data_IF_061747283299
#
_entry.id   IF_061747283299
#
_cell.length_a   1.000
_cell.length_b   1.000
_cell.length_c   1.000
_cell.angle_alpha   90.00
_cell.angle_beta   90.00
_cell.angle_gamma   90.00
#
_symmetry.space_group_name_H-M   'P 1'
#
loop_
_entity.id
_entity.type
_entity.pdbx_description
1 polymer ?
#
# COMPACT_ATOMS: atom_id res chain seq x y z
N UNK A 1 -0.24 -4.32 -78.71
CA UNK A 1 -0.08 -5.13 -77.23
C UNK A 1 -0.13 -4.06 -76.47
N UNK A 2 -1.47 -3.52 -75.84
CA UNK A 2 -1.45 -2.68 -74.66
C UNK A 2 -1.29 -3.58 -73.17
N UNK A 3 -1.03 -3.33 -72.36
CA UNK A 3 -0.04 -3.86 -71.21
C UNK A 3 -0.55 -3.16 -70.40
N UNK A 4 -1.68 -3.75 -69.58
CA UNK A 4 -2.62 -2.90 -68.43
C UNK A 4 -1.90 -3.40 -66.99
N UNK A 5 -1.31 -2.80 -66.52
CA UNK A 5 -1.03 -2.85 -65.10
C UNK A 5 -1.70 -2.21 -63.90
N UNK A 6 -2.35 -3.51 -63.32
CA UNK A 6 -3.45 -3.49 -62.11
C UNK A 6 -2.73 -3.46 -61.16
N UNK A 7 -2.45 -2.35 -60.64
CA UNK A 7 -1.98 -1.40 -59.31
C UNK A 7 -2.81 -2.14 -58.33
N UNK A 8 -2.72 -3.51 -57.31
CA UNK A 8 -3.66 -3.23 -56.33
C UNK A 8 -3.19 -2.76 -55.09
N UNK A 9 -3.99 -1.97 -54.72
CA UNK A 9 -4.02 -1.30 -53.15
C UNK A 9 -4.14 -2.30 -52.50
N UNK A 10 -3.31 -2.37 -51.42
CA UNK A 10 -3.34 -3.33 -50.19
C UNK A 10 -3.77 -1.93 -48.95
N UNK A 11 -5.03 -2.35 -48.67
CA UNK A 11 -5.21 -1.42 -47.62
C UNK A 11 -4.92 -2.08 -46.28
N UNK A 12 -4.13 -2.21 -45.35
CA UNK A 12 -3.61 -2.13 -43.99
C UNK A 12 -4.68 -1.14 -42.61
N UNK A 13 -5.87 -2.25 -42.49
CA UNK A 13 -6.62 -1.70 -41.80
C UNK A 13 -5.82 -2.04 -40.16
N UNK A 14 -5.36 -0.89 -39.87
CA UNK A 14 -4.69 -1.19 -38.85
C UNK A 14 -5.78 -1.00 -37.12
N UNK A 15 -6.38 -2.18 -36.80
CA UNK A 15 -6.98 -2.35 -35.85
C UNK A 15 -6.25 -1.89 -33.97
N UNK A 16 -6.05 -0.71 -34.30
CA UNK A 16 -5.82 -0.34 -33.12
C UNK A 16 -7.02 -0.90 -31.84
N UNK A 17 -6.67 -1.65 -31.25
CA UNK A 17 -7.07 -2.54 -30.35
C UNK A 17 -7.22 -1.47 -28.90
N UNK A 18 -7.93 -0.69 -28.78
CA UNK A 18 -7.74 0.37 -27.23
C UNK A 18 -8.22 -0.82 -26.34
N UNK A 19 -7.05 -0.97 -25.67
CA UNK A 19 -7.22 -1.98 -24.65
C UNK A 19 -8.32 -1.13 -23.93
N UNK A 20 -9.20 -1.24 -23.70
CA UNK A 20 -10.11 -1.20 -22.47
C UNK A 20 -9.72 -1.04 -20.82
N UNK A 21 -8.86 -0.02 -20.66
CA UNK A 21 -9.02 -0.29 -19.16
C UNK A 21 -9.84 -0.83 -18.38
N UNK A 22 -9.65 -2.39 -17.68
CA UNK A 22 -10.39 -3.18 -16.90
C UNK A 22 -10.57 -1.52 -15.64
N UNK A 23 -12.07 -2.41 -15.14
CA UNK A 23 -12.75 -1.47 -14.05
C UNK A 23 -11.94 -1.98 -12.54
N UNK A 24 -11.62 -0.97 -12.27
CA UNK A 24 -10.80 -1.31 -10.59
C UNK A 24 -11.33 -1.94 -9.70
N UNK A 25 -12.53 -1.38 -9.57
CA UNK A 25 -13.69 -1.18 -8.60
C UNK A 25 -14.32 -2.52 -7.99
N UNK A 26 -14.06 -3.99 -8.67
CA UNK A 26 -14.31 -5.11 -8.22
C UNK A 26 -12.87 -5.63 -7.70
N UNK A 27 -12.02 -5.06 -8.39
CA UNK A 27 -10.68 -5.21 -7.94
C UNK A 27 -10.31 -4.92 -6.01
N UNK A 28 -10.67 -3.79 -6.16
CA UNK A 28 -11.17 -2.88 -4.71
C UNK A 28 -11.20 -3.79 -3.55
N UNK A 29 -13.03 -3.64 -4.06
CA UNK A 29 -13.84 -4.31 -3.38
C UNK A 29 -13.52 -5.98 -2.91
N UNK A 30 -12.72 -6.57 -3.33
CA UNK A 30 -12.24 -7.88 -3.31
C UNK A 30 -11.33 -7.77 -2.01
N UNK A 31 -10.13 -6.87 -2.30
CA UNK A 31 -9.09 -6.35 -1.64
C UNK A 31 -9.59 -6.27 -0.18
N UNK A 32 -10.90 -5.39 -0.20
CA UNK A 32 -11.51 -4.70 1.25
C UNK A 32 -11.98 -6.11 1.73
N UNK A 33 -12.63 -6.61 1.40
CA UNK A 33 -13.27 -8.14 1.76
C UNK A 33 -11.72 -8.81 2.27
N UNK A 34 -11.00 -8.94 1.57
CA UNK A 34 -10.17 -10.17 1.87
C UNK A 34 -9.32 -9.92 3.40
N UNK A 35 -9.29 -8.50 3.85
CA UNK A 35 -9.08 -8.23 4.99
C UNK A 35 -10.21 -8.37 6.19
N UNK A 36 -11.85 -8.51 5.69
CA UNK A 36 -12.28 -8.14 6.84
C UNK A 36 -13.62 -7.65 6.55
N UNK A 37 -13.58 -6.30 5.32
CA UNK A 37 -14.16 -6.01 5.02
C UNK A 37 -14.36 -4.34 5.23
N UNK A 38 -14.98 -3.44 4.86
CA UNK A 38 -14.88 -1.99 5.23
C UNK A 38 -15.46 -1.82 6.47
N UNK A 39 -16.28 -2.44 7.37
CA UNK A 39 -16.74 -2.13 8.75
C UNK A 39 -15.30 -2.47 9.53
N UNK A 40 -14.33 -3.20 9.27
CA UNK A 40 -13.14 -4.04 10.15
C UNK A 40 -12.21 -2.76 9.97
N UNK A 41 -11.97 -2.14 8.28
CA UNK A 41 -10.82 -1.32 8.21
C UNK A 41 -10.24 -0.22 9.96
N UNK A 42 -9.44 0.04 10.02
CA UNK A 42 -9.18 0.99 11.11
C UNK A 42 -9.21 2.34 10.81
N UNK A 43 -9.51 3.22 11.80
CA UNK A 43 -9.79 4.30 11.81
C UNK A 43 -9.15 4.85 12.74
N UNK A 44 -9.18 4.74 14.07
CA UNK A 44 -8.53 5.59 15.39
C UNK A 44 -7.41 3.95 15.57
N UNK A 45 -6.66 3.68 15.77
CA UNK A 45 -6.17 2.55 16.27
C UNK A 45 -4.41 2.99 17.24
N UNK A 46 -4.21 2.34 17.73
CA UNK A 46 -2.47 2.24 18.73
C UNK A 46 -2.06 0.28 17.95
N UNK A 47 -0.39 0.65 17.72
CA UNK A 47 0.37 0.16 17.29
C UNK A 47 1.37 0.07 18.14
N UNK A 48 2.00 -1.37 18.58
CA UNK A 48 3.50 -1.05 19.26
C UNK A 48 3.80 -1.79 18.57
N UNK A 49 5.37 -1.51 18.15
CA UNK A 49 5.96 -1.65 17.23
C UNK A 49 7.31 -2.05 17.51
N UNK A 50 8.43 -3.08 16.63
CA UNK A 50 9.42 -2.90 17.22
C UNK A 50 10.13 -2.91 15.62
N UNK A 51 11.16 -1.98 15.81
CA UNK A 51 12.21 -1.76 14.06
C UNK A 51 13.40 -1.74 14.46
N UNK A 52 13.81 -1.55 13.27
CA UNK A 52 15.36 -1.45 13.57
C UNK A 52 15.89 -1.38 11.60
N UNK A 53 17.24 -0.42 11.28
CA UNK A 53 17.46 -0.27 10.43
C UNK A 53 18.94 -0.82 9.98
N UNK A 54 19.09 -1.66 8.89
CA UNK A 54 19.92 -2.53 8.42
C UNK A 54 19.51 -3.08 7.18
N UNK A 55 20.56 -4.11 6.14
CA UNK A 55 20.64 -4.91 5.82
C UNK A 55 20.08 -6.72 5.64
N UNK A 56 19.87 -6.71 7.09
CA UNK A 56 20.00 -8.24 7.40
C UNK A 56 18.40 -7.91 8.74
N UNK A 57 17.64 -9.29 8.59
CA UNK A 57 16.66 -9.84 9.60
C UNK A 57 16.84 -9.12 10.68
N UNK A 58 17.74 -9.42 11.47
CA UNK A 58 18.31 -8.79 12.69
C UNK A 58 19.31 -8.00 12.55
N UNK A 59 19.50 -7.01 13.67
CA UNK A 59 20.03 -6.04 14.08
C UNK A 59 21.14 -6.02 13.97
N UNK A 60 22.59 -5.42 13.89
CA UNK A 60 23.85 -5.54 13.79
C UNK A 60 24.22 -6.22 15.26
N UNK A 61 25.63 -6.74 15.76
CA UNK A 61 26.02 -7.13 16.80
C UNK A 61 25.92 -6.42 17.69
N UNK A 62 25.39 -6.45 18.75
CA UNK A 62 25.59 -5.18 20.07
C UNK A 62 25.04 -4.33 19.75
N UNK A 63 23.19 -4.43 18.78
CA UNK A 63 22.25 -3.29 18.17
C UNK A 63 21.59 -3.61 18.81
N UNK A 64 20.09 -3.14 19.45
CA UNK A 64 18.94 -3.78 19.47
C UNK A 64 18.03 -3.08 18.76
N UNK A 65 16.40 -3.92 18.90
CA UNK A 65 15.55 -3.52 17.81
C UNK A 65 14.98 -1.87 18.68
N UNK A 66 14.59 -0.94 17.69
CA UNK A 66 14.15 0.03 18.61
C UNK A 66 12.06 -0.34 18.71
N UNK A 67 11.78 0.35 19.97
CA UNK A 67 10.44 0.33 20.37
C UNK A 67 9.56 2.03 20.13
N UNK A 68 8.39 1.49 19.34
CA UNK A 68 7.77 2.54 18.96
C UNK A 68 6.30 2.24 19.25
N UNK A 69 5.85 3.38 19.92
CA UNK A 69 3.85 3.31 20.88
C UNK A 69 3.80 4.54 19.81
N UNK A 70 2.65 3.82 18.92
CA UNK A 70 2.34 4.66 17.87
C UNK A 70 0.71 4.95 18.08
N UNK A 71 0.01 6.15 17.45
CA UNK A 71 -1.18 6.60 17.98
C UNK A 71 -1.77 6.81 16.52
N UNK A 72 -2.68 6.35 15.23
CA UNK A 72 -3.27 6.98 14.25
C UNK A 72 -4.43 7.02 14.64
N UNK A 73 -4.95 8.31 13.57
CA UNK A 73 -6.12 8.51 13.54
C UNK A 73 -6.80 9.28 11.95
N UNK A 74 -6.58 7.86 11.08
CA UNK A 74 -6.90 8.27 9.83
C UNK A 74 -8.17 8.84 9.10
N UNK A 75 -7.23 10.17 7.89
CA UNK A 75 -6.51 9.94 7.41
C UNK A 75 -4.99 10.36 8.10
N UNK A 76 -5.21 11.69 8.72
CA UNK A 76 -4.05 12.87 8.59
C UNK A 76 -3.47 12.56 10.16
N UNK A 77 -3.73 12.07 11.13
CA UNK A 77 -2.75 12.26 12.37
C UNK A 77 -2.27 11.03 12.98
N UNK A 78 -1.01 11.01 12.92
CA UNK A 78 0.23 10.24 13.53
C UNK A 78 0.77 10.65 15.08
N UNK A 79 0.22 10.12 16.00
CA UNK A 79 1.26 10.30 17.84
C UNK A 79 2.68 9.32 17.55
N UNK A 80 3.81 9.62 17.72
CA UNK A 80 4.90 8.38 18.59
C UNK A 80 4.95 8.94 19.58
N UNK A 81 4.93 8.42 20.56
CA UNK A 81 4.73 8.27 22.16
C UNK A 81 4.30 9.34 22.51
N UNK A 82 3.32 9.56 22.25
CA UNK A 82 2.70 10.51 22.61
C UNK A 82 2.60 11.93 22.07
N UNK A 83 4.04 12.28 21.16
CA UNK A 83 4.38 13.66 20.31
C UNK A 83 3.55 13.10 19.10
N UNK A 84 2.91 14.52 18.66
CA UNK A 84 2.72 14.38 17.43
C UNK A 84 3.48 14.17 15.92
N UNK A 85 3.31 13.37 15.04
CA UNK A 85 4.07 13.96 14.09
C UNK A 85 3.64 14.39 12.92
N UNK A 86 4.51 15.70 12.60
CA UNK A 86 4.15 16.35 11.42
C UNK A 86 3.43 15.52 10.33
N UNK A 87 3.63 16.59 9.44
CA UNK A 87 3.28 16.34 7.93
C UNK A 87 4.39 15.67 7.42
N UNK A 88 4.58 14.36 7.06
CA UNK A 88 5.50 13.14 7.05
C UNK A 88 4.84 11.84 5.98
N UNK A 89 5.57 11.88 4.76
CA UNK A 89 4.94 10.63 4.00
C UNK A 89 4.47 9.92 4.59
N UNK A 90 5.49 9.14 5.64
CA UNK A 90 5.10 7.83 6.04
C UNK A 90 3.72 7.54 6.52
N UNK A 91 2.87 8.47 6.52
CA UNK A 91 1.84 8.49 6.88
C UNK A 91 0.69 7.99 5.62
N UNK A 92 1.21 8.21 4.68
CA UNK A 92 0.46 7.55 3.34
C UNK A 92 0.72 6.09 3.49
N UNK A 93 2.21 5.68 3.71
CA UNK A 93 2.73 4.17 4.24
C UNK A 93 1.67 3.98 4.82
N UNK A 94 1.35 4.18 6.28
CA UNK A 94 0.25 3.52 7.00
C UNK A 94 -1.11 3.46 6.63
N UNK A 95 -1.53 4.47 5.83
CA UNK A 95 -2.52 4.49 4.77
C UNK A 95 -2.86 3.45 4.13
N UNK A 96 -1.96 3.11 3.40
CA UNK A 96 -1.75 1.70 2.44
C UNK A 96 -2.08 0.62 2.78
N UNK A 97 -0.93 0.38 3.95
CA UNK A 97 -1.03 -1.04 4.47
C UNK A 97 -2.40 -1.25 5.25
N UNK A 98 -3.06 -0.44 6.01
CA UNK A 98 -4.22 -0.26 6.84
C UNK A 98 -5.30 -0.55 5.54
N UNK A 99 -5.15 -0.59 4.41
CA UNK A 99 -5.89 0.05 3.18
C UNK A 99 -7.01 1.22 3.15
N UNK A 100 -6.71 2.07 3.95
CA UNK A 100 -7.54 3.75 4.11
C UNK A 100 -7.72 3.71 2.78
N UNK A 101 -6.53 4.16 2.15
CA UNK A 101 -6.29 4.44 0.22
C UNK A 101 -7.38 3.87 -0.32
N UNK A 102 -7.43 3.15 0.04
CA UNK A 102 -8.84 2.19 -0.90
C UNK A 102 -10.47 2.86 -0.60
N UNK A 103 -10.48 3.27 0.72
CA UNK A 103 -11.51 3.46 0.72
C UNK A 103 -11.47 5.40 0.94
N UNK A 104 -10.43 5.95 0.74
CA UNK A 104 -10.56 7.36 0.47
C UNK A 104 -11.62 8.43 -0.66
N UNK A 105 -12.13 8.91 -0.60
CA UNK A 105 -13.06 9.67 -2.31
C UNK A 105 -12.46 10.29 -2.80
N UNK A 106 -10.92 10.57 -2.73
CA UNK A 106 -10.11 11.46 -3.54
C UNK A 106 -9.02 10.40 -4.15
N UNK A 107 -9.40 9.37 -3.65
CA UNK A 107 -8.53 8.24 -4.66
C UNK A 107 -8.93 7.68 -5.88
N UNK A 108 -8.34 7.94 -6.87
CA UNK A 108 -8.96 7.31 -8.17
C UNK A 108 -7.85 6.18 -8.50
N UNK A 109 -8.22 4.66 -9.17
CA UNK A 109 -7.34 3.35 -9.24
C UNK A 109 -7.02 3.39 -10.45
N UNK A 110 -6.48 2.68 -10.89
CA UNK A 110 -6.07 2.23 -12.55
C UNK A 110 -5.65 0.68 -12.04
N UNK A 111 -5.96 0.04 -12.52
CA UNK A 111 -4.67 -1.00 -13.26
C UNK A 111 -3.86 -1.27 -13.89
N UNK A 112 -2.81 -2.03 -13.27
CA UNK A 112 -1.50 -1.59 -14.19
C UNK A 112 -1.12 -3.11 -13.91
N UNK A 113 0.03 -3.23 -14.87
CA UNK A 113 0.77 -4.66 -15.10
C UNK A 113 0.89 -5.04 -13.62
N UNK A 114 0.57 -6.86 -13.38
CA UNK A 114 0.79 -7.72 -12.65
C UNK A 114 2.08 -8.28 -12.73
N UNK A 115 2.89 -8.39 -11.17
CA UNK A 115 3.94 -8.76 -11.41
C UNK A 115 4.68 -9.95 -10.49
N UNK A 116 5.27 -10.54 -10.70
CA UNK A 116 6.05 -11.88 -9.72
C UNK A 116 6.56 -11.00 -8.79
N UNK A 117 6.09 -11.44 -7.57
CA UNK A 117 6.92 -11.06 -6.53
C UNK A 117 7.70 -12.13 -5.43
N UNK A 118 8.52 -12.48 -5.59
CA UNK A 118 9.58 -14.17 -4.24
C UNK A 118 8.49 -14.87 -5.19
N UNK A 119 8.30 -15.08 -6.46
CA UNK A 119 7.59 -16.26 -6.73
C UNK A 119 5.77 -16.26 -6.78
N UNK A 120 5.58 -14.97 -5.90
CA UNK A 120 3.95 -14.88 -6.22
C UNK A 120 3.48 -14.07 -6.84
N UNK A 121 2.30 -14.72 -7.57
CA UNK A 121 2.03 -13.71 -8.58
C UNK A 121 0.96 -12.42 -8.05
N UNK A 122 1.09 -11.14 -8.39
CA UNK A 122 0.20 -10.41 -8.21
C UNK A 122 -0.30 -9.43 -8.65
N UNK A 123 -1.84 -8.91 -8.78
CA UNK A 123 -2.85 -7.70 -9.31
C UNK A 123 -1.88 -6.81 -9.35
N UNK A 124 -1.74 -6.04 -9.80
CA UNK A 124 -1.17 -4.67 -9.68
C UNK A 124 -2.71 -3.38 -9.79
N UNK A 125 -2.60 -2.61 -8.95
CA UNK A 125 -3.57 -1.05 -8.35
C UNK A 125 -2.47 -0.50 -8.56
N UNK A 126 -2.75 0.69 -9.42
CA UNK A 126 -1.83 2.00 -8.62
C UNK A 126 -3.30 2.71 -8.32
N UNK A 127 -3.05 4.19 -7.18
CA UNK A 127 -3.09 4.87 -6.92
C UNK A 127 -3.39 6.69 -6.78
N UNK A 128 -4.12 7.19 -7.18
CA UNK A 128 -3.24 8.81 -7.53
C UNK A 128 -4.54 9.64 -6.78
N UNK A 129 -4.59 11.11 -6.71
CA UNK A 129 -5.38 11.78 -5.77
C UNK A 129 -5.21 12.15 -4.39
N UNK A 130 -5.29 10.77 -4.06
CA UNK A 130 -5.63 10.81 -2.34
C UNK A 130 -3.63 10.66 -1.98
N UNK A 131 -2.84 10.56 -2.78
CA UNK A 131 -0.80 10.55 -2.49
C UNK A 131 -0.77 11.38 -3.91
N UNK A 132 0.75 11.63 -3.15
CA UNK A 132 1.66 12.22 -4.18
C UNK A 132 2.88 11.90 -3.74
N UNK A 133 4.09 11.37 -4.87
CA UNK A 133 3.39 10.87 -5.67
C UNK A 133 2.59 9.36 -6.22
N UNK A 134 2.23 8.91 -7.19
CA UNK A 134 1.30 8.23 -7.78
C UNK A 134 1.73 7.09 -6.55
N UNK A 135 1.02 5.77 -5.94
CA UNK A 135 1.68 4.44 -5.28
C UNK A 135 0.56 3.33 -5.89
N UNK A 136 1.69 2.19 -6.38
CA UNK A 136 1.30 0.79 -6.91
C UNK A 136 1.10 0.24 -5.91
N UNK A 137 0.03 -0.67 -5.92
CA UNK A 137 -0.23 -1.49 -5.01
C UNK A 137 -0.06 -2.80 -5.48
N UNK A 138 0.20 -4.27 -5.28
CA UNK A 138 0.41 -5.55 -5.34
C UNK A 138 0.07 -6.64 -4.59
N UNK A 139 -1.19 -6.82 -4.80
CA UNK A 139 -2.31 -7.65 -4.25
C UNK A 139 -1.55 -9.13 -4.62
N UNK A 140 -1.68 -10.24 -3.67
CA UNK A 140 -1.59 -11.26 -3.91
C UNK A 140 -2.61 -11.91 -4.49
N UNK A 141 -2.23 -12.69 -5.99
CA UNK A 141 -3.26 -13.33 -6.89
C UNK A 141 -4.51 -14.09 -6.26
N UNK A 142 -4.22 -15.04 -5.35
CA UNK A 142 -4.97 -16.21 -4.64
C UNK A 142 -5.66 -15.42 -3.18
N UNK A 143 -4.93 -14.67 -2.39
CA UNK A 143 -5.30 -13.88 -1.00
C UNK A 143 -5.86 -12.60 -1.06
N UNK A 144 -5.41 -11.91 -2.16
CA UNK A 144 -5.70 -10.54 -2.43
C UNK A 144 -5.55 -9.59 -1.09
N UNK A 145 -4.34 -10.41 -0.26
CA UNK A 145 -4.06 -9.27 0.62
C UNK A 145 -3.14 -8.78 -0.47
N UNK A 146 -2.67 -7.25 0.37
CA UNK A 146 -1.14 -6.47 -0.30
C UNK A 146 0.15 -6.97 0.28
N UNK A 147 0.35 -7.56 -0.51
CA UNK A 147 2.04 -7.90 -0.90
C UNK A 147 2.76 -7.18 -0.74
N UNK A 148 2.91 -6.32 -1.85
CA UNK A 148 3.97 -5.07 -2.09
C UNK A 148 3.50 -3.59 -2.49
N UNK A 149 4.58 -2.79 -1.56
CA UNK A 149 3.97 -1.55 -2.73
C UNK A 149 5.25 -0.63 -2.98
N UNK A 150 4.97 -0.27 -3.90
CA UNK A 150 6.23 0.42 -4.78
C UNK A 150 5.73 2.17 -4.37
N UNK A 151 6.73 3.18 -3.58
CA UNK A 151 6.25 4.06 -3.32
C UNK A 151 7.87 4.93 -3.72
N UNK A 152 7.37 6.00 -4.38
CA UNK A 152 9.16 6.96 -4.23
C UNK A 152 10.31 6.19 -4.81
N UNK A 153 11.15 6.16 -3.93
CA UNK A 153 12.37 5.15 -4.25
C UNK A 153 13.00 4.03 -3.44
N UNK A 154 11.38 3.35 -2.57
CA UNK A 154 11.45 2.39 -1.92
C UNK A 154 10.39 1.27 -2.36
N UNK A 155 10.63 0.02 -2.37
CA UNK A 155 9.21 -0.87 -2.23
C UNK A 155 9.34 -1.54 -0.74
N UNK A 156 8.14 -2.15 -0.46
CA UNK A 156 7.57 -2.63 0.90
C UNK A 156 7.06 -3.96 0.50
N UNK A 157 7.56 -4.92 1.45
CA UNK A 157 7.04 -5.92 0.87
C UNK A 157 6.19 -6.54 2.45
N UNK A 158 4.78 -6.78 2.66
CA UNK A 158 3.87 -7.39 3.58
C UNK A 158 3.41 -8.75 4.19
N UNK A 159 4.27 -9.01 5.06
CA UNK A 159 3.91 -10.68 5.39
C UNK A 159 3.24 -10.49 6.96
N UNK A 160 3.38 -12.04 7.89
CA UNK A 160 3.34 -12.23 8.79
C UNK A 160 1.78 -11.93 8.81
N UNK A 161 0.63 -12.34 8.69
CA UNK A 161 -0.62 -11.62 8.23
C UNK A 161 -1.03 -12.32 9.33
N UNK A 162 -1.79 -11.61 10.44
CA UNK A 162 -2.39 -11.83 11.72
C UNK A 162 -4.00 -11.37 11.55
N UNK A 163 -4.68 -12.02 12.56
CA UNK A 163 -6.38 -11.57 12.49
C UNK A 163 -6.23 -10.74 14.09
N UNK A 164 -6.91 -9.75 14.29
CA UNK A 164 -7.73 -8.97 15.05
C UNK A 164 -9.16 -8.15 14.81
N UNK A 165 -10.06 -8.93 15.75
CA UNK A 165 -11.15 -8.20 16.02
C UNK A 165 -11.96 -8.13 14.07
N UNK A 166 -12.03 -9.72 13.67
CA UNK A 166 -11.84 -9.97 12.37
C UNK A 166 -11.50 -9.08 11.00
N UNK A 167 -10.51 -8.31 11.58
CA UNK A 167 -9.53 -7.88 10.68
C UNK A 167 -8.51 -8.47 10.13
N UNK A 168 -7.60 -8.53 9.51
CA UNK A 168 -6.48 -9.23 9.09
C UNK A 168 -5.67 -7.86 8.48
N UNK A 169 -4.24 -8.37 9.16
CA UNK A 169 -3.45 -6.95 8.93
C UNK A 169 -2.01 -7.82 8.96
N UNK A 170 -0.83 -6.96 7.72
CA UNK A 170 0.09 -7.45 7.97
C UNK A 170 0.97 -7.27 9.26
N UNK A 171 1.95 -7.97 10.09
CA UNK A 171 2.39 -7.93 11.11
C UNK A 171 3.92 -7.54 11.08
N UNK A 172 4.36 -7.93 9.59
CA UNK A 172 5.75 -7.24 9.42
C UNK A 172 5.86 -6.85 8.04
N UNK A 173 6.43 -5.76 8.02
CA UNK A 173 7.01 -5.17 6.63
C UNK A 173 8.82 -5.01 6.63
N UNK A 174 8.67 -5.27 5.75
CA UNK A 174 10.32 -5.04 5.24
C UNK A 174 10.66 -3.69 3.93
N UNK A 175 11.42 -3.11 3.96
CA UNK A 175 11.09 -1.99 3.05
C UNK A 175 12.62 -1.80 2.49
N UNK A 176 12.76 -2.18 1.22
CA UNK A 176 13.75 -2.00 0.21
C UNK A 176 14.32 -0.97 -0.42
N UNK A 177 15.51 -0.29 -0.92
CA UNK A 177 15.41 0.64 -1.89
C UNK A 177 15.33 0.29 -3.03
N UNK A 178 14.60 0.69 -4.17
CA UNK A 178 14.42 0.02 -5.66
C UNK A 178 15.40 -0.04 -6.50
N UNK A 179 16.48 0.80 -6.58
CA UNK A 179 17.62 1.25 -7.01
C UNK A 179 18.49 -0.26 -6.72
N UNK A 180 18.63 -0.61 -5.43
CA UNK A 180 20.12 -2.17 -5.40
C UNK A 180 19.19 -2.74 -4.77
N UNK A 181 17.62 -3.01 -4.72
CA UNK A 181 16.93 -4.05 -4.20
C UNK A 181 17.45 -4.38 -2.95
N UNK A 182 17.90 -4.14 -2.29
CA UNK A 182 18.51 -4.36 -0.70
C UNK A 182 17.62 -3.67 0.26
N UNK A 183 17.13 -4.42 1.45
CA UNK A 183 16.45 -3.91 2.41
C UNK A 183 17.17 -2.53 3.21
N UNK A 184 16.79 -2.23 3.79
CA UNK A 184 17.25 -1.14 4.49
C UNK A 184 16.36 -0.91 6.28
N UNK A 185 15.11 -1.34 5.73
CA UNK A 185 14.73 -1.35 6.90
C UNK A 185 13.69 -2.35 7.64
N UNK A 186 13.40 -2.59 8.59
CA UNK A 186 12.77 -4.63 9.09
C UNK A 186 11.56 -3.86 10.21
N UNK A 187 10.86 -3.93 10.26
CA UNK A 187 9.19 -3.47 11.31
C UNK A 187 8.59 -4.45 11.44
N UNK A 188 8.04 -4.79 12.53
CA UNK A 188 7.23 -5.27 13.61
C UNK A 188 6.22 -4.90 14.01
N UNK A 189 4.88 -5.07 13.95
CA UNK A 189 4.07 -5.10 15.17
C UNK A 189 3.50 -5.98 15.83
N UNK A 190 3.82 -5.63 17.13
CA UNK A 190 3.69 -6.51 18.48
C UNK A 190 2.58 -6.69 18.82
N UNK A 191 1.74 -5.90 18.79
CA UNK A 191 0.73 -5.24 19.14
C UNK A 191 -0.44 -4.67 18.24
N UNK A 192 -1.91 -4.94 17.91
CA UNK A 192 -2.72 -3.41 17.26
C UNK A 192 -3.93 -3.48 18.70
N UNK A 193 -4.84 -2.79 18.71
CA UNK A 193 -5.44 -1.96 19.80
C UNK A 193 -6.03 -1.04 18.73
N UNK A 194 -7.84 -1.52 18.35
CA UNK A 194 -8.85 -0.31 17.68
C UNK A 194 -9.23 0.42 18.89
N UNK A 195 -9.05 1.69 18.65
CA UNK A 195 -9.79 2.69 19.85
C UNK A 195 -11.26 2.99 19.17
N UNK A 196 -11.92 3.40 20.25
CA UNK A 196 -13.25 3.96 19.81
C UNK A 196 -13.10 5.75 19.47
N UNK A 197 -12.01 6.41 20.48
CA UNK A 197 -11.63 7.33 20.47
C UNK A 197 -10.50 8.04 20.43
N UNK A 198 -9.80 8.80 20.21
CA UNK A 198 -8.18 9.55 20.93
C UNK A 198 -8.27 9.32 22.36
N UNK A 199 -7.22 8.93 22.58
CA UNK A 199 -6.88 9.05 23.65
C UNK A 199 -6.98 10.50 25.13
N UNK A 200 -7.30 11.05 25.98
CA UNK A 200 -6.99 11.87 26.35
C UNK A 200 -6.02 12.97 26.15
N UNK A 201 -5.85 13.81 25.78
CA UNK A 201 -4.59 15.18 25.59
C UNK A 201 -4.06 14.50 24.07
N UNK A 202 -4.43 13.90 23.27
CA UNK A 202 -4.64 13.50 21.57
C UNK A 202 -5.80 14.22 21.22
N UNK A 203 -5.18 15.72 20.77
CA UNK A 203 -6.08 16.68 19.86
C UNK A 203 -6.21 16.61 18.55
N UNK A 204 -7.29 16.31 17.98
CA UNK A 204 -7.04 16.82 16.37
C UNK A 204 -6.64 18.27 16.31
N UNK A 205 -5.39 18.33 15.58
CA UNK A 205 -4.94 20.02 14.84
C UNK A 205 -7.19 20.79 15.04
N UNK A 206 -6.66 21.92 15.60
CA UNK A 206 -7.51 23.16 15.18
C UNK A 206 -7.81 23.09 13.93
N UNK A 207 -8.38 22.69 13.08
CA UNK A 207 -8.65 23.62 11.96
C UNK A 207 -8.29 24.66 11.75
N UNK A 208 -6.83 25.53 11.10
CA UNK A 208 -6.65 26.67 11.00
C UNK A 208 -7.63 27.92 10.04
N UNK A 209 -8.23 28.47 10.65
CA UNK A 209 -9.38 29.27 10.07
C UNK A 209 -8.65 29.71 9.09
#
# INVERSE_FOLDING_TARGET
MRTIIIRSFFLLAVCLAQAQSADPKPLVEKAIQAVGGKDKLLKIYRLKEVFHFGETPEPAAGKKRSLRDSILSQPDMWWINKKERGPDPAKDDARAWSLDLLVDEKSRFEIIPDIVDEGRKCVGLKITGSVTPAMSLYLDQETLLLRRLDWRSDFYRFSEWKEYDGLRYASRTVIFKTKSGKPWFFHDITELERLAQLPAGLDHPKASK
#
